data_IF_367444969166
#
_entry.id   IF_367444969166
#
_cell.length_a   1.000
_cell.length_b   1.000
_cell.length_c   1.000
_cell.angle_alpha   90.00
_cell.angle_beta   90.00
_cell.angle_gamma   90.00
#
_symmetry.space_group_name_H-M   'P 1'
#
loop_
_entity.id
_entity.type
_entity.pdbx_description
1 polymer ?
#
# COMPACT_ATOMS: atom_id res chain seq x y z
N UNK A 1 32.52 17.37 -15.53
CA UNK A 1 31.35 18.78 -15.50
C UNK A 1 29.92 17.15 -16.18
N UNK A 2 30.28 16.52 -16.29
CA UNK A 2 28.84 15.25 -16.70
C UNK A 2 28.07 15.01 -15.03
N UNK A 3 29.29 14.84 -14.24
CA UNK A 3 28.71 14.20 -12.30
C UNK A 3 27.59 15.50 -12.06
N UNK A 4 28.49 16.55 -11.91
CA UNK A 4 28.28 18.02 -11.28
C UNK A 4 26.33 18.42 -11.45
N UNK A 5 26.34 17.85 -13.07
CA UNK A 5 24.84 18.66 -13.75
C UNK A 5 23.88 16.90 -13.26
N UNK A 6 24.41 15.99 -13.11
CA UNK A 6 23.75 14.80 -13.22
C UNK A 6 23.14 14.81 -11.51
N UNK A 7 23.91 15.02 -10.44
CA UNK A 7 23.74 15.35 -9.32
C UNK A 7 22.13 16.27 -8.96
N UNK A 8 22.49 17.55 -9.52
CA UNK A 8 21.87 18.56 -9.77
C UNK A 8 20.35 18.27 -10.16
N UNK A 9 20.28 17.24 -11.21
CA UNK A 9 18.89 17.08 -11.82
C UNK A 9 18.45 15.81 -10.83
N UNK A 10 18.56 14.82 -10.41
CA UNK A 10 18.32 14.13 -9.21
C UNK A 10 17.53 14.80 -7.86
N UNK A 11 18.53 16.11 -7.37
CA UNK A 11 18.02 16.46 -6.27
C UNK A 11 16.65 17.33 -6.40
N UNK A 12 16.89 17.64 -7.85
CA UNK A 12 15.43 18.55 -8.00
C UNK A 12 14.04 17.38 -8.86
N UNK A 13 14.39 16.13 -9.42
CA UNK A 13 13.58 15.48 -9.32
C UNK A 13 12.96 14.45 -8.55
N UNK A 14 13.72 14.41 -6.68
CA UNK A 14 13.47 14.39 -5.58
C UNK A 14 12.38 15.34 -4.66
N UNK A 15 12.66 16.59 -4.96
CA UNK A 15 11.93 17.60 -4.34
C UNK A 15 11.07 17.78 -5.11
N UNK A 16 10.90 17.45 -6.58
CA UNK A 16 9.65 17.54 -7.40
C UNK A 16 8.46 16.00 -6.96
N UNK A 17 9.34 15.22 -6.47
CA UNK A 17 8.55 13.55 -6.66
C UNK A 17 8.09 14.11 -5.23
N UNK A 18 8.40 14.40 -4.03
CA UNK A 18 8.07 15.25 -2.74
C UNK A 18 7.12 15.99 -2.83
N UNK A 19 7.14 17.18 -3.90
CA UNK A 19 5.81 17.91 -3.60
C UNK A 19 5.11 17.37 -4.35
N UNK A 20 5.01 16.35 -5.07
CA UNK A 20 3.73 15.72 -5.65
C UNK A 20 3.06 14.57 -4.64
N UNK A 21 4.26 14.49 -3.68
CA UNK A 21 3.18 12.97 -3.14
C UNK A 21 2.62 14.07 -1.78
N UNK A 22 3.25 15.62 -1.07
CA UNK A 22 2.48 15.79 -0.62
C UNK A 22 1.24 16.41 -0.84
N UNK A 23 1.36 16.84 -2.20
CA UNK A 23 -0.21 17.42 -2.98
C UNK A 23 -1.19 15.98 -3.14
N UNK A 24 -0.65 15.34 -3.16
CA UNK A 24 -1.40 13.85 -3.47
C UNK A 24 -2.07 13.41 -1.83
N UNK A 25 -1.36 13.63 -0.87
CA UNK A 25 -1.95 13.50 0.24
C UNK A 25 -2.89 14.72 0.87
N UNK A 26 -2.89 15.83 0.53
CA UNK A 26 -3.49 17.17 0.56
C UNK A 26 -5.00 16.82 -0.62
N UNK A 27 -4.60 15.80 -1.72
CA UNK A 27 -5.91 15.78 -2.15
C UNK A 27 -6.95 14.38 -1.64
N UNK A 28 -6.19 14.03 -1.04
CA UNK A 28 -6.87 12.55 -0.53
C UNK A 28 -7.45 13.40 0.93
N UNK A 29 -6.79 13.96 1.65
CA UNK A 29 -7.33 14.97 2.61
C UNK A 29 -9.14 15.18 2.68
N UNK A 30 -8.83 16.50 0.98
CA UNK A 30 -9.70 17.09 0.71
C UNK A 30 -11.02 16.05 -0.03
N UNK A 31 -10.78 15.09 -0.33
CA UNK A 31 -11.90 14.32 -0.99
C UNK A 31 -12.52 13.97 -0.11
N UNK A 32 -11.65 13.33 0.94
CA UNK A 32 -12.06 12.85 2.37
C UNK A 32 -13.17 13.75 3.04
N UNK A 33 -12.68 15.32 3.34
CA UNK A 33 -13.95 16.39 3.46
C UNK A 33 -15.35 16.46 2.69
N UNK A 34 -15.01 16.54 0.96
CA UNK A 34 -16.01 16.67 0.55
C UNK A 34 -17.49 15.47 0.34
N UNK A 35 -16.68 14.07 0.38
CA UNK A 35 -17.54 12.87 0.66
C UNK A 35 -18.06 12.72 2.18
N UNK A 36 -17.65 14.22 2.89
CA UNK A 36 -18.42 13.92 4.79
C UNK A 36 -17.77 12.76 5.28
N UNK A 37 -16.99 11.94 4.40
CA UNK A 37 -16.10 10.65 5.34
C UNK A 37 -15.47 11.78 6.77
N UNK A 38 -15.72 11.18 7.75
CA UNK A 38 -14.88 11.47 8.96
C UNK A 38 -13.68 10.45 9.40
N UNK A 39 -12.72 10.68 9.85
CA UNK A 39 -11.30 9.73 9.66
C UNK A 39 -11.45 8.75 10.89
N UNK A 40 -12.97 9.58 11.67
CA UNK A 40 -13.03 8.60 13.07
C UNK A 40 -14.55 7.59 12.93
N UNK A 41 -15.09 7.84 11.57
CA UNK A 41 -16.28 7.08 11.29
C UNK A 41 -15.53 5.65 10.62
N UNK A 42 -14.56 6.21 10.07
CA UNK A 42 -13.15 5.21 9.15
C UNK A 42 -13.29 4.01 10.12
N UNK A 43 -12.48 4.54 11.40
CA UNK A 43 -12.24 3.66 12.44
C UNK A 43 -13.37 2.92 13.52
N UNK A 44 -14.51 3.59 13.11
CA UNK A 44 -15.84 2.92 13.79
C UNK A 44 -15.96 1.31 13.10
N UNK A 45 -15.89 1.32 12.08
CA UNK A 45 -16.08 0.45 11.24
C UNK A 45 -15.19 -1.18 11.49
N UNK A 46 -15.85 -1.64 12.87
CA UNK A 46 -14.84 -3.00 13.55
C UNK A 46 -14.43 -4.19 12.39
N UNK A 47 -15.43 -4.29 11.48
CA UNK A 47 -14.91 -5.34 10.38
C UNK A 47 -13.95 -4.98 9.68
N UNK A 48 -13.66 -3.80 9.48
CA UNK A 48 -12.51 -2.98 8.20
C UNK A 48 -11.37 -3.10 9.16
N UNK A 49 -11.52 -2.77 10.11
CA UNK A 49 -10.00 -2.57 11.42
C UNK A 49 -9.53 -4.05 11.50
N UNK A 50 -10.44 -4.37 12.32
CA UNK A 50 -9.91 -6.01 11.61
C UNK A 50 -9.00 -6.82 10.66
N UNK A 51 -9.80 -7.02 9.84
CA UNK A 51 -9.08 -7.20 8.05
C UNK A 51 -7.78 -6.26 8.18
N UNK A 52 -7.42 -4.88 8.67
CA UNK A 52 -6.72 -4.05 8.60
C UNK A 52 -5.37 -4.24 9.16
N UNK A 53 -5.66 -4.94 10.52
CA UNK A 53 -4.82 -5.24 11.69
C UNK A 53 -4.34 -6.59 10.71
N UNK A 54 -5.30 -7.44 10.52
CA UNK A 54 -4.92 -9.17 10.22
C UNK A 54 -4.31 -8.74 8.92
N UNK A 55 -4.03 -7.96 7.86
CA UNK A 55 -3.08 -7.62 6.31
C UNK A 55 -1.78 -7.54 6.90
N UNK A 56 -1.88 -6.02 7.73
CA UNK A 56 -0.31 -5.99 8.45
C UNK A 56 0.18 -6.88 9.03
N UNK A 57 -0.74 -7.31 10.15
CA UNK A 57 0.08 -8.69 10.58
C UNK A 57 0.83 -9.66 9.92
N UNK A 58 -0.26 -9.96 8.90
CA UNK A 58 0.21 -11.39 7.81
C UNK A 58 1.32 -10.94 6.94
N UNK A 59 1.14 -9.72 6.29
CA UNK A 59 2.32 -8.82 5.32
C UNK A 59 3.67 -8.80 6.44
N UNK A 60 3.87 -8.35 7.49
CA UNK A 60 5.04 -8.71 8.32
C UNK A 60 5.46 -9.63 9.08
N UNK A 61 4.60 -10.87 9.07
CA UNK A 61 4.76 -12.19 9.57
C UNK A 61 5.35 -13.06 7.96
N UNK A 62 4.95 -12.58 6.78
CA UNK A 62 5.32 -13.27 5.74
C UNK A 62 6.72 -12.65 5.16
N UNK A 63 6.96 -11.49 5.50
CA UNK A 63 8.05 -10.60 5.60
C UNK A 63 9.34 -10.92 6.53
N UNK A 64 8.91 -11.59 7.38
CA UNK A 64 9.70 -12.16 8.52
C UNK A 64 10.60 -13.49 8.07
N UNK A 65 9.28 -14.34 7.50
CA UNK A 65 9.48 -15.65 7.21
C UNK A 65 10.52 -16.24 5.56
N UNK A 66 10.28 -14.60 4.91
CA UNK A 66 11.05 -14.63 3.88
C UNK A 66 12.47 -14.23 4.26
N UNK A 67 12.63 -13.31 4.70
CA UNK A 67 13.57 -12.88 5.64
C UNK A 67 15.11 -14.17 5.98
N UNK A 68 14.31 -14.80 6.52
CA UNK A 68 14.97 -16.24 7.12
C UNK A 68 14.88 -17.34 6.33
N UNK A 69 14.35 -17.11 4.84
CA UNK A 69 14.70 -18.63 3.98
C UNK A 69 15.30 -17.85 2.85
N UNK A 70 15.35 -16.54 2.95
CA UNK A 70 16.18 -15.39 1.73
C UNK A 70 17.63 -15.18 2.47
N UNK A 71 18.66 -14.60 1.96
CA UNK A 71 19.59 -13.70 2.14
C UNK A 71 19.42 -12.43 2.61
N UNK A 72 17.87 -11.61 1.91
CA UNK A 72 17.15 -10.41 2.64
C UNK A 72 17.42 -9.93 3.93
N UNK A 73 17.89 -8.84 4.21
CA UNK A 73 17.73 -8.45 6.03
C UNK A 73 16.55 -8.24 5.44
N UNK A 74 16.30 -8.32 7.39
CA UNK A 74 14.71 -8.31 8.09
C UNK A 74 14.01 -7.10 7.81
N UNK A 75 14.79 -5.66 7.85
CA UNK A 75 14.67 -4.41 7.83
C UNK A 75 14.13 -4.40 6.51
N UNK A 76 14.72 -4.32 5.31
CA UNK A 76 14.28 -4.60 3.95
C UNK A 76 13.12 -5.28 3.58
N UNK A 77 12.89 -6.25 4.12
CA UNK A 77 11.61 -7.84 3.71
C UNK A 77 10.70 -6.96 4.49
N UNK A 78 10.55 -6.48 5.52
CA UNK A 78 9.63 -5.89 6.40
C UNK A 78 9.23 -4.64 5.31
N UNK A 79 9.92 -3.84 4.92
CA UNK A 79 9.95 -2.44 4.20
C UNK A 79 9.07 -2.72 2.72
N UNK A 80 9.73 -3.81 2.32
CA UNK A 80 9.04 -4.04 0.78
C UNK A 80 7.66 -4.75 1.21
N UNK A 81 7.32 -4.88 2.19
CA UNK A 81 5.77 -6.06 2.37
C UNK A 81 5.37 -5.23 2.74
N UNK A 82 5.95 -3.87 3.79
CA UNK A 82 4.31 -2.88 4.11
C UNK A 82 4.26 -2.48 3.27
N UNK A 83 4.29 -1.89 2.16
CA UNK A 83 3.88 -1.05 0.65
C UNK A 83 2.41 -1.45 1.03
N UNK A 84 1.73 -2.42 1.09
CA UNK A 84 0.34 -3.12 1.61
C UNK A 84 -0.19 -2.66 -0.46
N UNK A 85 0.16 -2.74 -1.50
CA UNK A 85 -0.61 -2.25 -2.86
C UNK A 85 0.12 -0.56 -3.04
N UNK A 86 0.33 0.22 -2.60
CA UNK A 86 0.53 1.61 -2.59
C UNK A 86 2.20 1.58 -3.44
N UNK A 87 1.99 1.12 -4.39
CA UNK A 87 3.54 1.17 -5.29
C UNK A 87 3.83 2.69 -5.02
N UNK A 88 2.72 3.38 -5.94
CA UNK A 88 3.63 4.88 -6.03
C UNK A 88 3.87 5.91 -4.96
N UNK A 89 3.57 5.51 -3.65
CA UNK A 89 4.01 5.59 -2.47
C UNK A 89 5.16 4.94 -1.76
N UNK A 90 5.40 3.55 -2.06
CA UNK A 90 5.96 2.95 -0.73
C UNK A 90 7.43 2.47 -2.15
N UNK A 91 7.05 2.41 -3.39
CA UNK A 91 8.69 2.67 -4.22
C UNK A 91 9.30 3.79 -4.20
N UNK A 92 8.67 5.24 -3.64
CA UNK A 92 9.40 5.96 -3.26
C UNK A 92 10.23 5.98 -2.40
N UNK A 93 9.46 6.06 -0.97
CA UNK A 93 9.91 5.76 0.42
C UNK A 93 11.30 4.64 0.47
N UNK A 94 10.83 3.61 0.07
CA UNK A 94 11.82 2.90 0.09
C UNK A 94 13.10 2.97 -1.03
N UNK A 95 12.71 3.45 -1.56
CA UNK A 95 13.86 3.74 -2.49
C UNK A 95 14.88 4.63 -1.65
N UNK A 96 14.33 5.66 -1.41
CA UNK A 96 15.24 6.51 -0.23
C UNK A 96 15.55 6.13 1.20
N UNK A 97 15.23 4.64 1.61
CA UNK A 97 15.29 4.10 2.86
C UNK A 97 16.26 3.11 2.92
N UNK A 98 16.23 3.01 1.84
CA UNK A 98 16.52 1.17 1.80
C UNK A 98 16.94 0.98 0.27
N UNK A 99 17.31 1.71 -0.33
CA UNK A 99 18.07 2.06 -1.38
C UNK A 99 17.46 1.33 -2.85
N UNK A 100 17.56 1.79 -3.79
CA UNK A 100 16.77 1.40 -5.41
C UNK A 100 16.68 0.43 -5.74
N UNK A 101 17.84 -0.81 -5.11
CA UNK A 101 17.23 -1.95 -5.88
C UNK A 101 16.04 -2.89 -4.43
N UNK A 102 15.72 -2.32 -3.73
CA UNK A 102 14.66 -2.47 -2.88
C UNK A 102 13.59 -1.51 -2.91
N UNK A 103 13.68 -0.79 -3.41
CA UNK A 103 12.47 -0.04 -3.91
C UNK A 103 11.85 -0.62 -5.02
N UNK A 104 13.03 -0.96 -6.20
CA UNK A 104 12.13 -1.61 -7.63
C UNK A 104 11.56 -3.12 -7.21
N UNK A 105 12.06 -3.53 -6.13
CA UNK A 105 11.41 -5.05 -5.19
C UNK A 105 10.27 -4.52 -4.96
N UNK A 106 10.17 -3.62 -3.96
CA UNK A 106 8.43 -3.03 -3.43
C UNK A 106 7.61 -3.19 -4.21
N UNK A 107 8.26 -2.52 -5.77
CA UNK A 107 7.03 -2.07 -7.36
C UNK A 107 6.31 -3.88 -7.49
N UNK A 108 7.69 -4.06 -8.08
CA UNK A 108 7.12 -5.64 -8.29
C UNK A 108 6.65 -6.25 -7.44
N UNK A 109 6.72 -6.24 -5.91
CA UNK A 109 5.87 -6.95 -4.76
C UNK A 109 3.99 -6.17 -4.59
N UNK A 110 4.45 -5.04 -4.95
CA UNK A 110 2.87 -4.19 -4.53
C UNK A 110 2.22 -4.46 -6.04
N UNK A 111 2.71 -4.63 -7.32
CA UNK A 111 2.35 -4.72 -8.63
C UNK A 111 1.66 -5.95 -8.77
N UNK A 112 2.56 -7.20 -8.51
CA UNK A 112 2.02 -8.54 -8.47
C UNK A 112 0.92 -8.65 -7.46
N UNK A 113 0.68 -8.24 -5.99
CA UNK A 113 -0.62 -8.38 -5.37
C UNK A 113 -1.48 -8.15 -6.10
N UNK A 114 -1.84 -6.86 -6.58
CA UNK A 114 -2.85 -5.95 -7.98
C UNK A 114 -3.20 -7.10 -9.09
N UNK A 115 -2.52 -7.63 -9.40
CA UNK A 115 -2.25 -8.66 -10.49
C UNK A 115 -3.05 -9.77 -10.29
N UNK A 116 -2.51 -10.27 -9.01
CA UNK A 116 -3.07 -10.96 -8.36
C UNK A 116 -4.66 -11.35 -8.07
N UNK A 117 -4.70 -10.08 -7.45
CA UNK A 117 -6.50 -9.92 -6.77
C UNK A 117 -6.76 -10.02 -8.16
N UNK A 118 -6.73 -9.14 -9.33
CA UNK A 118 -7.54 -8.80 -10.13
C UNK A 118 -7.90 -10.32 -10.91
N UNK A 119 -6.67 -11.08 -11.26
CA UNK A 119 -6.62 -12.63 -11.38
C UNK A 119 -7.96 -13.92 -10.37
N UNK A 120 -7.87 -13.54 -9.10
CA UNK A 120 -7.74 -14.58 -8.56
C UNK A 120 -9.38 -14.22 -7.91
N UNK A 121 -9.98 -12.69 -7.97
CA UNK A 121 -11.26 -12.75 -7.73
C UNK A 121 -12.22 -12.87 -8.64
N UNK A 122 -12.33 -13.13 -9.41
CA UNK A 122 -13.32 -13.90 -10.37
C UNK A 122 -13.12 -15.50 -10.26
N UNK A 123 -12.10 -15.91 -10.35
CA UNK A 123 -11.43 -17.40 -9.92
C UNK A 123 -12.31 -18.18 -8.38
N UNK A 124 -11.74 -17.11 -7.49
CA UNK A 124 -12.23 -17.53 -6.00
C UNK A 124 -13.57 -17.24 -5.51
N UNK A 125 -14.25 -16.10 -6.22
CA UNK A 125 -15.44 -15.83 -6.03
C UNK A 125 -16.40 -15.95 -5.24
N UNK A 126 -16.41 -17.35 -5.11
CA UNK A 126 -17.30 -18.54 -4.54
C UNK A 126 -16.60 -18.76 -3.30
N UNK A 127 -15.54 -18.99 -2.65
CA UNK A 127 -15.13 -19.39 -1.53
C UNK A 127 -13.96 -18.40 -0.57
N UNK A 128 -13.28 -17.03 -1.26
CA UNK A 128 -13.24 -16.27 -0.81
C UNK A 128 -13.51 -15.03 -1.62
N UNK A 129 -13.97 -13.99 -0.24
CA UNK A 129 -14.80 -12.33 -0.52
C UNK A 129 -13.82 -11.62 0.01
N UNK A 130 -13.94 -12.07 1.56
CA UNK A 130 -13.58 -10.53 2.07
C UNK A 130 -12.05 -11.03 2.62
N UNK A 131 -11.19 -12.39 2.34
CA UNK A 131 -10.24 -12.37 2.41
C UNK A 131 -9.35 -11.47 1.42
N UNK A 132 -9.78 -11.74 -0.28
CA UNK A 132 -9.52 -11.15 -1.14
C UNK A 132 -9.40 -9.53 -1.52
N UNK A 133 -10.47 -8.69 -0.95
CA UNK A 133 -10.66 -7.73 -0.41
C UNK A 133 -9.55 -7.66 0.33
N UNK A 134 -9.66 -7.65 1.53
CA UNK A 134 -8.42 -7.61 2.30
C UNK A 134 -6.83 -7.80 2.14
N UNK A 135 -6.82 -8.90 0.85
CA UNK A 135 -5.06 -8.87 0.27
C UNK A 135 -5.42 -7.44 -0.56
N UNK A 136 -6.48 -7.29 -1.07
CA UNK A 136 -6.20 -5.84 -2.32
C UNK A 136 -5.43 -4.86 -1.72
N UNK A 137 -5.92 -4.44 -0.15
CA UNK A 137 -5.21 -3.81 0.99
C UNK A 137 -5.46 -2.41 0.22
N UNK A 138 -4.45 -1.96 -0.02
CA UNK A 138 -5.10 -0.11 -1.10
C UNK A 138 -5.79 -0.07 -1.94
N UNK A 139 -5.52 -0.86 -2.91
CA UNK A 139 -5.93 -1.00 -4.34
C UNK A 139 -7.17 -1.78 -3.97
N UNK A 140 -7.34 -2.10 -2.90
CA UNK A 140 -9.07 -2.26 -2.86
C UNK A 140 -9.94 -1.21 -2.98
N UNK A 141 -9.94 0.18 -2.74
CA UNK A 141 -10.47 1.30 -2.86
C UNK A 141 -10.69 1.47 -4.28
N UNK A 142 -9.15 1.50 -5.42
CA UNK A 142 -8.97 2.20 -6.63
C UNK A 142 -9.16 0.66 -7.43
N UNK A 143 -7.70 0.80 -7.92
CA UNK A 143 -7.47 -0.17 -9.15
C UNK A 143 -8.54 -1.79 -9.06
N UNK A 144 -8.52 -2.56 -8.13
CA UNK A 144 -9.27 -3.67 -7.87
C UNK A 144 -10.50 -3.33 -7.17
N UNK A 145 -11.18 -2.15 -7.50
CA UNK A 145 -12.51 -1.69 -7.12
C UNK A 145 -13.39 -2.75 -8.07
N UNK A 146 -13.63 -2.41 -9.42
CA UNK A 146 -14.40 -2.69 -10.33
C UNK A 146 -14.67 -4.03 -10.67
N UNK A 147 -13.59 -5.18 -10.20
CA UNK A 147 -13.03 -6.63 -10.53
C UNK A 147 -13.87 -6.97 -9.02
N UNK A 148 -13.53 -6.36 -7.89
CA UNK A 148 -13.92 -6.61 -6.75
C UNK A 148 -15.65 -6.61 -6.72
N UNK A 149 -16.32 -5.06 -7.16
CA UNK A 149 -17.96 -4.95 -7.45
C UNK A 149 -18.23 -5.75 -8.38
N UNK A 150 -17.70 -6.60 -9.21
CA UNK A 150 -18.64 -6.88 -10.56
C UNK A 150 -18.55 -8.50 -10.03
N UNK A 151 -18.07 -8.58 -8.97
CA UNK A 151 -17.78 -10.60 -8.98
C UNK A 151 -18.59 -10.22 -7.38
N UNK A 152 -18.42 -9.66 -6.62
CA UNK A 152 -19.12 -9.54 -4.93
C UNK A 152 -20.51 -8.62 -4.58
N UNK A 153 -20.46 -7.73 -5.94
CA UNK A 153 -21.75 -6.72 -5.84
C UNK A 153 -21.59 -5.42 -4.90
N UNK A 154 -22.62 -5.06 -5.20
CA UNK A 154 -22.70 -3.54 -4.37
C UNK A 154 -22.18 -3.35 -3.20
N UNK A 155 -22.60 -4.53 -1.63
CA UNK A 155 -22.82 -4.62 -0.83
C UNK A 155 -21.02 -4.46 -0.01
N UNK A 156 -20.48 -5.26 -0.88
CA UNK A 156 -19.26 -5.07 -0.44
C UNK A 156 -18.09 -3.84 -0.74
N UNK A 157 -18.64 -3.36 -1.63
CA UNK A 157 -17.67 -1.98 -1.99
C UNK A 157 -17.92 -0.77 -0.87
N UNK A 158 -18.44 -0.44 0.18
CA UNK A 158 -18.22 0.13 1.15
C UNK A 158 -17.49 -0.21 1.97
N UNK A 159 -17.22 -1.77 2.47
CA UNK A 159 -16.19 -2.18 3.17
C UNK A 159 -14.61 -2.30 2.52
N UNK A 160 -14.17 -2.72 1.26
CA UNK A 160 -13.53 -2.19 0.46
C UNK A 160 -13.03 -1.11 0.31
N UNK A 161 -13.92 0.02 -0.22
CA UNK A 161 -13.07 1.45 0.45
C UNK A 161 -12.50 1.85 1.55
N UNK A 162 -13.61 1.39 2.52
CA UNK A 162 -12.93 1.91 3.99
C UNK A 162 -11.39 1.25 4.25
N UNK A 163 -11.01 -0.37 4.21
CA UNK A 163 -10.08 -0.60 4.24
C UNK A 163 -9.19 -0.07 3.14
N UNK A 164 -9.27 0.07 2.13
CA UNK A 164 -8.08 1.12 1.41
C UNK A 164 -8.15 2.40 2.31
N UNK A 165 -8.91 3.18 2.42
CA UNK A 165 -8.78 4.64 2.99
C UNK A 165 -8.00 4.35 4.33
N UNK A 166 -8.17 3.38 5.17
CA UNK A 166 -7.37 3.05 6.24
C UNK A 166 -6.35 3.27 6.03
N UNK A 167 -5.54 2.16 5.28
CA UNK A 167 -4.51 1.41 4.50
C UNK A 167 -3.73 2.92 4.17
N UNK A 168 -4.68 3.70 3.30
CA UNK A 168 -3.79 4.72 2.54
C UNK A 168 -3.29 5.96 3.61
N UNK A 169 -3.65 6.06 4.98
CA UNK A 169 -3.76 6.70 6.45
C UNK A 169 -2.46 6.05 6.78
N UNK A 170 -2.42 4.87 7.29
CA UNK A 170 -1.51 3.95 7.94
C UNK A 170 -0.52 3.07 7.00
N UNK A 171 -0.08 3.69 5.71
CA UNK A 171 1.16 2.73 5.03
C UNK A 171 2.27 4.23 5.10
N UNK A 172 2.02 5.14 4.91
CA UNK A 172 3.07 6.18 4.40
C UNK A 172 3.93 6.38 6.14
N UNK A 173 2.82 6.00 7.29
CA UNK A 173 3.28 6.30 8.94
C UNK A 173 4.03 4.82 9.53
N UNK A 174 3.81 3.63 8.85
CA UNK A 174 3.84 2.68 8.84
C UNK A 174 5.46 2.49 8.42
N UNK A 175 5.90 2.97 7.29
CA UNK A 175 6.81 2.71 6.27
C UNK A 175 8.14 3.71 6.44
N UNK A 176 7.78 5.10 7.80
CA UNK A 176 8.69 6.03 8.18
C UNK A 176 8.80 5.06 9.60
N UNK A 177 8.14 4.73 10.31
CA UNK A 177 8.16 4.01 11.85
C UNK A 177 8.97 3.01 11.51
N UNK A 178 8.77 2.28 10.67
CA UNK A 178 9.90 1.21 10.29
C UNK A 178 11.07 1.35 10.06
N UNK A 179 11.24 2.83 8.88
CA UNK A 179 12.72 2.71 9.14
C UNK A 179 13.27 3.55 10.16
N UNK A 180 12.69 3.90 11.34
CA UNK A 180 13.13 4.17 12.57
C UNK A 180 13.30 3.45 12.90
N UNK A 181 12.63 2.47 13.44
CA UNK A 181 13.14 1.50 14.68
C UNK A 181 13.86 0.49 14.41
N UNK A 182 13.94 -0.24 12.83
CA UNK A 182 14.56 -0.81 12.15
C UNK A 182 15.86 -0.45 11.48
#
# INVERSE_FOLDING_TARGET
MGEIININITSIIDHIVFILLLALMLIIGVLLKLENISIKDLFKNKEALFIVILVIGLSISSAIFISFMTNIPLKQSIMISSGLGWYSLSVVLNTDFIGEYYGMITFMVDFLREVLVIVMVPLLRRYLSVELVGYAANTAMDFCLPVIRNNYGNKIVPLAITIGLILTIITPALLVLENIIL
#
